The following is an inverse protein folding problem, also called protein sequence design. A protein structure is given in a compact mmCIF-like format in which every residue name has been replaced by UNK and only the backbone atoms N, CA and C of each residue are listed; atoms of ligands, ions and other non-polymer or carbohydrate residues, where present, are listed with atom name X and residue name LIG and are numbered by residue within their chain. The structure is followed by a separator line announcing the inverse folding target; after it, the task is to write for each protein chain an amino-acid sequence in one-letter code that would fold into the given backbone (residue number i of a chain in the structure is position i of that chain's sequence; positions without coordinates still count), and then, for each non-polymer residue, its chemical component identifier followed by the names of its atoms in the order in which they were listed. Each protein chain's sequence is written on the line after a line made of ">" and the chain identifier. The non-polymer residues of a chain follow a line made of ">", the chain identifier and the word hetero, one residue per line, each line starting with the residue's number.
data_IF_584781832807
#
_entry.id   IF_584781832807
#
_cell.length_a   1.000
_cell.length_b   1.000
_cell.length_c   1.000
_cell.angle_alpha   90.00
_cell.angle_beta   90.00
_cell.angle_gamma   90.00
#
_symmetry.space_group_name_H-M   'P 1'
#
loop_
_entity.id
_entity.type
_entity.pdbx_description
1 polymer ?
#
# COMPACT_ATOMS: atom_id res chain seq x y z
N UNK A 1 -7.69 9.78 -17.96
CA UNK A 1 -6.36 9.13 -18.29
C UNK A 1 -5.86 8.23 -19.13
N UNK A 2 -4.78 8.62 -20.05
CA UNK A 2 -4.42 7.78 -21.05
C UNK A 2 -3.46 6.46 -20.50
N UNK A 3 -3.60 5.30 -21.05
CA UNK A 3 -2.67 4.52 -21.15
C UNK A 3 -1.90 3.99 -22.51
N UNK A 4 -0.63 4.09 -22.19
CA UNK A 4 0.21 3.42 -23.63
C UNK A 4 -0.11 1.97 -23.28
N UNK A 5 -1.12 0.92 -24.03
CA UNK A 5 -0.77 -0.55 -23.92
C UNK A 5 0.59 -1.23 -24.42
N UNK A 6 0.89 -1.71 -22.93
CA UNK A 6 1.85 -2.53 -23.35
C UNK A 6 1.91 -4.07 -23.98
N UNK A 7 2.42 -4.75 -24.43
CA UNK A 7 2.33 -5.88 -25.08
C UNK A 7 1.77 -7.14 -24.68
N UNK A 8 1.82 -7.11 -23.32
CA UNK A 8 1.39 -8.48 -22.46
C UNK A 8 -0.47 -8.44 -22.97
N UNK A 9 -0.79 -7.15 -23.60
CA UNK A 9 -2.22 -7.20 -23.30
C UNK A 9 -2.76 -7.02 -25.15
N UNK A 10 -1.50 -7.16 -26.00
CA UNK A 10 -1.69 -7.01 -28.00
C UNK A 10 -2.56 -8.24 -27.71
N UNK A 11 -3.77 -7.55 -28.95
CA UNK A 11 -4.69 -8.60 -29.07
C UNK A 11 -5.97 -8.87 -28.28
N UNK A 12 -6.07 -8.02 -26.91
CA UNK A 12 -7.06 -8.50 -26.26
C UNK A 12 -8.08 -7.31 -26.56
N UNK A 13 -8.77 -7.57 -26.25
CA UNK A 13 -10.52 -6.70 -25.76
C UNK A 13 -10.05 -5.83 -24.84
N UNK A 14 -10.23 -4.06 -25.23
CA UNK A 14 -10.90 -3.66 -23.88
C UNK A 14 -10.95 -4.29 -22.66
N UNK A 15 -11.89 -4.92 -22.67
CA UNK A 15 -13.04 -5.62 -21.97
C UNK A 15 -12.36 -6.79 -20.97
N UNK A 16 -11.31 -7.86 -21.82
CA UNK A 16 -10.34 -8.67 -21.58
C UNK A 16 -9.51 -8.62 -20.96
N UNK A 17 -8.26 -6.72 -21.15
CA UNK A 17 -7.58 -6.59 -20.52
C UNK A 17 -7.64 -5.80 -18.67
N UNK A 18 -8.91 -4.99 -19.28
CA UNK A 18 -9.94 -4.62 -17.84
C UNK A 18 -9.98 -5.75 -16.49
N UNK A 19 -10.70 -6.90 -17.43
CA UNK A 19 -10.74 -8.02 -16.52
C UNK A 19 -9.22 -8.70 -16.30
N UNK A 20 -8.53 -8.96 -16.58
CA UNK A 20 -7.12 -9.91 -16.37
C UNK A 20 -6.36 -8.39 -15.35
N UNK A 21 -7.23 -7.24 -15.51
CA UNK A 21 -6.20 -6.29 -14.31
C UNK A 21 -7.22 -5.98 -12.80
N UNK A 22 -8.04 -7.02 -12.80
CA UNK A 22 -9.09 -7.23 -12.30
C UNK A 22 -10.48 -5.76 -11.38
N UNK A 23 -10.07 -5.20 -12.72
CA UNK A 23 -10.95 -4.21 -12.78
C UNK A 23 -12.56 -4.25 -11.98
N UNK A 24 -13.15 -3.97 -11.60
CA UNK A 24 -14.50 -4.68 -10.78
C UNK A 24 -15.73 -4.19 -11.86
N UNK A 25 -16.22 -5.32 -11.77
CA UNK A 25 -17.82 -4.87 -13.15
C UNK A 25 -18.32 -4.00 -12.84
N UNK A 26 -18.30 -2.82 -11.80
CA UNK A 26 -19.28 -1.79 -11.88
C UNK A 26 -18.63 -0.95 -12.37
N UNK A 27 -17.19 -0.57 -12.26
CA UNK A 27 -15.96 0.23 -13.14
C UNK A 27 -16.39 0.19 -14.76
N UNK A 28 -16.17 -1.43 -15.01
CA UNK A 28 -16.52 -2.00 -16.39
C UNK A 28 -18.05 -1.20 -16.83
N UNK A 29 -18.68 -1.53 -15.98
CA UNK A 29 -20.19 -1.28 -16.55
C UNK A 29 -20.38 0.37 -16.59
N UNK A 30 -19.20 1.45 -15.90
CA UNK A 30 -20.05 2.65 -16.25
C UNK A 30 -18.52 3.07 -17.58
N UNK A 31 -17.59 2.71 -16.93
CA UNK A 31 -16.66 2.89 -18.50
C UNK A 31 -17.76 2.27 -19.85
N UNK A 32 -18.65 1.01 -20.09
CA UNK A 32 -19.00 0.81 -20.88
C UNK A 32 -20.71 2.15 -21.46
N UNK A 33 -20.80 3.08 -20.47
CA UNK A 33 -22.05 3.74 -20.33
C UNK A 33 -21.64 4.76 -20.87
N UNK A 34 -20.29 5.70 -20.59
CA UNK A 34 -19.62 6.86 -20.56
C UNK A 34 -19.56 6.83 -22.39
N UNK A 35 -19.31 6.30 -23.08
CA UNK A 35 -18.89 6.23 -24.60
C UNK A 35 -17.84 7.08 -24.88
N UNK A 36 -17.03 7.77 -23.98
CA UNK A 36 -16.22 8.17 -23.91
C UNK A 36 -14.78 7.73 -24.26
N UNK A 37 -14.47 6.24 -24.53
CA UNK A 37 -13.19 5.42 -24.61
C UNK A 37 -12.69 5.93 -26.10
N UNK A 38 -11.69 6.37 -25.89
CA UNK A 38 -10.91 6.32 -27.62
C UNK A 38 -9.47 5.53 -27.53
N UNK A 39 -9.21 5.13 -28.94
CA UNK A 39 -7.96 4.27 -29.02
C UNK A 39 -7.74 5.30 -29.97
N UNK A 40 -6.14 5.62 -29.58
CA UNK A 40 -5.78 6.80 -30.81
C UNK A 40 -6.43 7.85 -31.54
N UNK A 41 -7.13 8.30 -30.28
CA UNK A 41 -8.06 9.78 -30.53
C UNK A 41 -9.44 9.11 -31.13
N UNK A 42 -9.56 7.87 -31.76
CA UNK A 42 -10.79 7.08 -32.72
C UNK A 42 -11.83 7.06 -31.22
N UNK A 43 -13.02 6.81 -31.17
CA UNK A 43 -14.41 6.67 -30.62
C UNK A 43 -13.97 5.04 -30.17
N UNK A 44 -14.17 4.25 -29.37
CA UNK A 44 -13.88 2.86 -29.37
C UNK A 44 -14.92 2.57 -28.23
N UNK A 45 -15.34 1.22 -28.11
CA UNK A 45 -15.94 0.59 -27.15
C UNK A 45 -15.21 -0.51 -26.86
N UNK A 46 -15.78 -1.48 -24.88
CA UNK A 46 -15.01 -2.40 -24.34
C UNK A 46 -14.82 -3.57 -25.54
N UNK A 47 -15.26 -3.68 -26.51
CA UNK A 47 -14.91 -5.14 -27.73
C UNK A 47 -13.84 -4.59 -28.26
N UNK A 48 -13.13 -3.15 -28.81
CA UNK A 48 -12.42 -2.91 -29.52
C UNK A 48 -11.35 -3.94 -28.94
N UNK A 49 -10.46 -4.10 -29.95
CA UNK A 49 -9.04 -4.94 -29.74
C UNK A 49 -8.08 -3.88 -29.16
N UNK A 50 -6.73 -3.76 -28.60
CA UNK A 50 -5.87 -3.16 -28.25
C UNK A 50 -4.80 -4.01 -28.89
N UNK A 51 -3.14 -2.66 -29.12
CA UNK A 51 -2.23 -3.50 -29.86
C UNK A 51 -1.51 -2.84 -28.95
N UNK A 52 -0.15 -3.40 -28.82
CA UNK A 52 1.06 -2.64 -28.39
C UNK A 52 1.00 -1.31 -28.86
N UNK A 53 1.56 -0.34 -27.75
CA UNK A 53 1.36 1.04 -28.39
C UNK A 53 0.73 1.95 -28.58
N UNK A 54 -0.84 1.41 -28.75
CA UNK A 54 -2.49 2.19 -28.30
C UNK A 54 -2.11 3.03 -27.60
N UNK A 55 -2.77 3.95 -27.81
CA UNK A 55 -2.93 5.17 -26.57
C UNK A 55 -4.41 5.15 -26.57
N UNK A 56 -4.95 4.12 -24.92
CA UNK A 56 -6.80 4.66 -24.66
C UNK A 56 -6.23 5.29 -23.51
N UNK A 57 -7.53 6.14 -24.10
CA UNK A 57 -8.16 7.15 -22.94
C UNK A 57 -9.37 7.03 -22.56
N UNK A 58 -9.29 6.46 -21.26
CA UNK A 58 -10.39 6.76 -20.63
C UNK A 58 -11.04 7.62 -19.43
N UNK A 59 -12.25 8.45 -19.96
CA UNK A 59 -12.90 8.79 -19.15
C UNK A 59 -12.49 9.17 -17.95
N UNK A 60 -11.99 10.93 -17.29
CA UNK A 60 -12.10 10.95 -16.01
C UNK A 60 -13.35 10.88 -15.34
N UNK A 61 -13.59 10.24 -14.51
CA UNK A 61 -14.65 9.92 -13.50
C UNK A 61 -14.44 11.16 -12.38
N UNK A 62 -15.72 11.94 -12.42
CA UNK A 62 -15.49 13.10 -10.92
C UNK A 62 -14.81 12.74 -9.91
N UNK A 63 -14.21 11.68 -9.47
CA UNK A 63 -13.88 11.38 -8.22
C UNK A 63 -12.34 12.38 -7.75
N UNK A 64 -12.57 12.86 -6.91
CA UNK A 64 -11.57 13.85 -5.94
C UNK A 64 -11.09 13.22 -4.88
N UNK A 65 -9.85 13.47 -4.99
CA UNK A 65 -9.32 13.25 -3.25
C UNK A 65 -9.84 14.47 -2.07
N UNK A 66 -10.54 14.01 -0.94
CA UNK A 66 -11.13 14.75 0.23
C UNK A 66 -9.68 15.43 1.14
N UNK A 67 -8.67 15.67 0.56
CA UNK A 67 -7.67 16.17 1.66
C UNK A 67 -7.38 17.76 1.34
N UNK A 68 -7.18 17.85 2.46
CA UNK A 68 -6.79 19.38 2.37
C UNK A 68 -5.36 19.76 1.80
N UNK A 69 -5.21 20.45 0.96
CA UNK A 69 -4.13 20.39 0.81
C UNK A 69 -2.68 20.98 1.62
N UNK A 70 -1.46 20.85 2.00
CA UNK A 70 -0.98 21.38 3.24
C UNK A 70 0.36 21.75 2.32
N UNK A 71 1.34 23.00 3.22
CA UNK A 71 2.80 23.28 2.89
C UNK A 71 3.69 22.36 2.64
N UNK A 72 3.75 21.51 3.30
CA UNK A 72 4.98 20.43 3.65
C UNK A 72 4.90 19.24 2.31
N UNK A 73 6.19 19.03 1.96
CA UNK A 73 6.64 18.01 0.51
C UNK A 73 6.31 16.33 1.49
N UNK A 74 5.73 16.02 0.36
CA UNK A 74 6.07 14.24 0.82
C UNK A 74 7.20 14.28 0.07
N UNK A 75 8.18 13.08 0.54
CA UNK A 75 9.34 12.38 -0.51
C UNK A 75 9.17 11.42 -1.82
N UNK A 76 9.40 11.45 -2.40
CA UNK A 76 8.82 10.36 -4.01
C UNK A 76 10.05 10.20 -3.71
N UNK A 77 9.28 8.24 -3.82
CA UNK A 77 10.60 7.70 -4.08
C UNK A 77 10.78 6.99 -5.67
N UNK A 78 9.37 6.71 -6.23
CA UNK A 78 9.26 6.38 -7.43
C UNK A 78 7.30 7.36 -7.96
N UNK A 79 7.86 7.86 -9.11
CA UNK A 79 6.25 8.26 -9.60
C UNK A 79 6.31 8.52 -10.90
N UNK A 80 4.84 7.96 -11.31
CA UNK A 80 4.75 7.99 -13.00
C UNK A 80 3.15 8.50 -13.12
N UNK A 81 2.45 8.49 -14.30
CA UNK A 81 1.18 8.89 -14.53
C UNK A 81 0.46 8.18 -13.75
N UNK A 82 0.28 7.11 -13.28
CA UNK A 82 -0.52 5.87 -12.41
C UNK A 82 -0.81 5.74 -11.17
N UNK A 83 0.81 6.02 -10.76
CA UNK A 83 1.07 5.30 -9.37
C UNK A 83 2.31 6.61 -8.99
N UNK A 84 2.06 6.72 -7.43
CA UNK A 84 3.22 7.41 -6.68
C UNK A 84 4.22 6.42 -5.76
N UNK A 85 5.28 5.82 -5.30
CA UNK A 85 6.00 4.98 -3.86
C UNK A 85 7.04 6.72 -3.30
N UNK A 86 5.88 6.80 -2.19
CA UNK A 86 6.35 8.06 -0.74
C UNK A 86 6.52 7.34 0.10
N UNK A 87 7.35 8.10 1.14
CA UNK A 87 7.79 7.69 2.12
C UNK A 87 7.59 8.25 3.48
N UNK A 88 6.50 7.46 4.04
CA UNK A 88 5.66 8.36 5.43
C UNK A 88 7.19 8.43 6.35
N UNK A 89 7.25 9.59 6.94
CA UNK A 89 7.73 9.58 8.45
C UNK A 89 7.23 9.57 9.86
N UNK A 90 8.12 9.56 10.39
CA UNK A 90 7.57 8.75 11.80
C UNK A 90 6.41 9.79 12.17
N UNK A 91 5.87 9.50 12.93
CA UNK A 91 4.60 10.68 13.78
C UNK A 91 3.24 11.21 12.91
N UNK A 92 3.54 11.27 11.54
CA UNK A 92 2.66 11.46 10.47
C UNK A 92 1.49 10.69 10.42
N UNK A 93 0.26 10.81 10.03
CA UNK A 93 -0.66 9.92 10.17
C UNK A 93 -0.71 9.65 8.39
N UNK A 94 -0.89 8.25 7.69
CA UNK A 94 -1.21 7.89 6.63
C UNK A 94 -2.70 9.03 6.19
N UNK A 95 -3.45 9.22 6.36
CA UNK A 95 -4.57 10.03 6.17
C UNK A 95 -5.22 10.92 7.15
N UNK A 96 -5.98 11.67 6.96
CA UNK A 96 -6.80 12.57 8.13
C UNK A 96 -8.38 11.25 8.70
N UNK A 97 -8.28 11.81 10.01
CA UNK A 97 -9.63 11.21 10.79
C UNK A 97 -10.65 11.97 10.48
N UNK A 98 -10.41 13.33 10.17
CA UNK A 98 -11.25 14.60 9.81
C UNK A 98 -10.84 15.18 9.25
N UNK A 99 -12.02 15.45 8.09
CA UNK A 99 -11.51 16.58 6.67
C UNK A 99 -10.91 17.74 6.78
N UNK A 100 -10.57 18.23 8.23
CA UNK A 100 -10.02 19.37 8.13
C UNK A 100 -8.50 19.20 8.66
N UNK A 101 -8.06 17.56 9.23
CA UNK A 101 -6.93 17.34 9.77
C UNK A 101 -6.03 17.74 8.06
N UNK A 102 -4.67 18.57 8.34
CA UNK A 102 -3.86 18.88 7.03
C UNK A 102 -2.61 18.41 7.51
N UNK A 103 -2.33 18.13 8.05
CA UNK A 103 -1.01 17.17 8.45
C UNK A 103 -0.73 15.76 8.61
N UNK A 104 -1.48 14.94 7.37
CA UNK A 104 -1.43 13.76 7.18
C UNK A 104 -0.36 13.65 5.93
N UNK A 105 0.45 12.77 5.53
CA UNK A 105 0.90 11.94 4.38
C UNK A 105 0.23 12.32 3.30
N UNK A 106 -1.02 11.71 3.23
CA UNK A 106 -2.01 11.81 2.10
C UNK A 106 -2.04 13.48 1.91
N UNK A 107 -2.39 14.44 2.63
CA UNK A 107 -2.38 16.12 2.78
C UNK A 107 -0.87 16.85 1.66
N UNK A 108 0.20 15.86 2.74
CA UNK A 108 1.50 16.26 1.82
C UNK A 108 1.85 15.79 -0.01
N UNK A 109 1.22 14.66 0.23
CA UNK A 109 0.98 14.05 -1.32
C UNK A 109 0.56 14.88 -2.52
N UNK A 110 -0.92 15.12 -2.05
CA UNK A 110 -1.71 15.89 -3.24
C UNK A 110 -1.19 17.29 -3.07
N UNK A 111 -0.39 18.37 -2.20
CA UNK A 111 0.43 19.14 -2.67
C UNK A 111 1.82 19.00 -3.07
N UNK A 112 2.30 17.94 -3.09
CA UNK A 112 3.82 18.10 -4.10
C UNK A 112 3.71 17.27 -5.10
N UNK A 113 2.27 16.17 -5.81
CA UNK A 113 1.90 15.98 -7.02
C UNK A 113 1.10 16.94 -8.10
N UNK A 114 1.09 18.06 -6.81
CA UNK A 114 -0.34 19.14 -7.22
C UNK A 114 -1.38 18.55 -8.44
N UNK A 115 -1.78 17.58 -7.58
CA UNK A 115 -3.27 16.67 -8.22
C UNK A 115 -4.63 16.53 -7.35
N UNK A 116 -5.68 16.61 -7.82
CA UNK A 116 -7.08 16.68 -7.13
C UNK A 116 -7.25 15.23 -6.83
N UNK A 117 -6.22 14.34 -7.56
CA UNK A 117 -6.55 12.92 -7.10
C UNK A 117 -5.67 12.20 -6.81
N UNK A 118 -5.24 11.91 -5.12
CA UNK A 118 -4.15 10.53 -4.94
C UNK A 118 -4.71 9.75 -3.51
N UNK A 119 -4.97 8.60 -3.84
CA UNK A 119 -5.07 8.12 -2.87
C UNK A 119 -4.07 6.38 -2.39
N UNK A 120 -4.26 6.37 -0.89
CA UNK A 120 -3.45 5.64 -0.50
C UNK A 120 -3.66 4.04 -0.60
N UNK A 121 -3.16 3.25 -1.25
CA UNK A 121 -3.43 1.62 -1.69
C UNK A 121 -2.99 1.14 -0.34
N UNK A 122 -1.94 1.10 0.68
CA UNK A 122 -2.46 0.91 2.07
C UNK A 122 -2.07 1.89 3.03
N UNK A 123 -2.08 1.59 4.10
CA UNK A 123 -1.23 2.44 5.61
C UNK A 123 -1.01 1.92 6.18
N UNK A 124 0.22 2.73 6.69
CA UNK A 124 1.06 2.37 7.77
C UNK A 124 0.57 3.05 9.29
N UNK A 125 1.01 2.83 9.96
CA UNK A 125 0.82 3.20 11.33
C UNK A 125 1.25 4.83 11.95
N UNK A 126 0.90 5.35 12.32
CA UNK A 126 1.26 6.67 12.69
C UNK A 126 2.70 7.04 12.85
N UNK A 127 3.24 5.73 13.74
CA UNK A 127 4.65 5.74 14.78
C UNK A 127 5.68 4.29 13.37
N UNK A 128 5.33 4.10 12.45
CA UNK A 128 5.72 2.86 11.46
C UNK A 128 6.05 4.06 10.20
N UNK A 129 7.54 3.74 10.17
CA UNK A 129 7.99 5.21 8.42
C UNK A 129 8.35 4.21 7.69
N UNK A 130 8.31 4.56 6.36
CA UNK A 130 8.75 3.78 5.31
C UNK A 130 7.75 3.95 3.70
N UNK A 131 8.20 2.87 3.14
CA UNK A 131 7.44 2.88 1.75
C UNK A 131 6.20 3.00 2.07
N UNK A 132 5.01 3.55 1.00
CA UNK A 132 3.58 3.97 1.30
C UNK A 132 3.62 4.13 -0.24
N UNK A 133 2.35 3.03 -1.02
CA UNK A 133 2.02 3.08 -2.66
C UNK A 133 1.33 3.72 -2.52
N UNK A 134 0.64 4.43 -3.64
CA UNK A 134 -0.18 5.83 -3.78
C UNK A 134 -0.70 6.03 -5.03
N UNK A 135 -2.24 5.45 -5.38
CA UNK A 135 -2.70 5.66 -6.94
C UNK A 135 -2.86 7.45 -7.33
N UNK A 136 -2.25 7.48 -8.88
CA UNK A 136 -2.62 9.24 -8.66
C UNK A 136 -4.36 8.89 -10.00
N UNK A 137 -5.08 8.27 -9.74
CA UNK A 137 -6.27 8.00 -10.85
C UNK A 137 -7.24 6.82 -9.99
N UNK A 138 -8.30 6.85 -10.33
CA UNK A 138 -9.77 6.30 -9.48
C UNK A 138 -9.34 4.88 -10.13
N UNK A 139 -8.74 4.74 -11.38
CA UNK A 139 -8.92 3.39 -11.76
C UNK A 139 -7.99 2.53 -11.37
N UNK A 140 -6.75 3.29 -11.67
CA UNK A 140 -5.60 2.57 -11.01
C UNK A 140 -5.53 2.51 -9.26
N UNK A 141 -6.05 3.04 -8.69
CA UNK A 141 -6.53 2.81 -6.77
C UNK A 141 -7.32 1.71 -6.88
N UNK A 142 -8.84 1.24 -8.16
CA UNK A 142 -9.37 0.14 -8.33
C UNK A 142 -8.47 -1.19 -8.26
N UNK A 143 -7.91 -1.05 -9.36
CA UNK A 143 -6.84 -1.62 -9.93
C UNK A 143 -5.43 -2.50 -8.92
N UNK A 144 -5.02 -1.43 -8.18
CA UNK A 144 -3.59 -1.73 -6.83
C UNK A 144 -4.34 -2.27 -5.86
N UNK A 145 -5.50 -1.38 -5.40
CA UNK A 145 -6.31 -2.43 -4.38
C UNK A 145 -6.57 -3.75 -4.12
N UNK A 146 -6.90 -4.38 -6.02
CA UNK A 146 -7.11 -5.76 -6.11
C UNK A 146 -5.76 -6.38 -6.30
N UNK A 147 -4.63 -5.72 -7.11
CA UNK A 147 -3.35 -6.79 -6.41
C UNK A 147 -3.09 -6.56 -5.54
N UNK A 148 -3.20 -5.77 -4.46
CA UNK A 148 -2.95 -6.06 -3.13
C UNK A 148 -3.50 -7.04 -2.05
N UNK A 149 -4.82 -7.35 -2.63
CA UNK A 149 -5.48 -8.02 -1.60
C UNK A 149 -5.54 -9.64 -2.81
N UNK A 150 -4.92 -9.54 -3.66
CA UNK A 150 -4.63 -10.86 -4.39
C UNK A 150 -3.20 -11.00 -4.16
N UNK A 151 -2.59 -10.42 -3.07
CA UNK A 151 -1.20 -10.36 -3.08
C UNK A 151 -0.07 -10.18 -4.00
N UNK A 152 -0.34 -9.66 -5.19
CA UNK A 152 0.79 -9.15 -6.49
C UNK A 152 1.94 -8.42 -5.97
N UNK A 153 1.55 -7.26 -4.85
CA UNK A 153 2.00 -6.00 -4.22
C UNK A 153 2.84 -6.90 -3.04
N UNK A 154 3.96 -6.78 -3.15
CA UNK A 154 4.75 -7.34 -1.88
C UNK A 154 5.28 -6.37 -1.13
N UNK A 155 5.25 -6.06 -0.10
CA UNK A 155 5.29 -5.31 0.88
C UNK A 155 6.17 -6.12 2.21
N UNK A 156 7.50 -5.46 2.33
CA UNK A 156 8.13 -6.00 3.10
C UNK A 156 8.93 -5.11 4.17
N UNK A 157 8.91 -5.57 5.74
CA UNK A 157 8.93 -4.54 6.56
C UNK A 157 10.38 -5.13 7.50
N UNK A 158 10.83 -4.45 8.17
CA UNK A 158 12.14 -4.38 9.16
C UNK A 158 11.97 -4.05 10.45
N UNK A 159 11.91 -4.68 11.14
CA UNK A 159 11.98 -4.61 12.56
C UNK A 159 12.73 -4.93 13.62
N UNK A 160 13.11 -4.16 14.54
CA UNK A 160 14.12 -4.32 15.52
C UNK A 160 13.34 -4.88 16.72
N UNK A 161 13.53 -6.22 17.38
CA UNK A 161 12.82 -6.84 18.37
C UNK A 161 13.45 -6.93 19.66
N UNK A 162 12.71 -7.09 20.85
CA UNK A 162 13.46 -7.78 22.07
C UNK A 162 13.83 -9.10 21.44
N UNK A 163 15.02 -9.62 21.88
CA UNK A 163 15.23 -11.27 21.50
C UNK A 163 16.88 -11.21 22.01
N UNK A 164 16.87 -12.27 22.09
CA UNK A 164 18.14 -13.03 23.06
C UNK A 164 18.98 -14.01 21.88
N UNK A 165 18.00 -14.52 20.79
CA UNK A 165 18.36 -15.31 19.63
C UNK A 165 17.65 -14.92 18.63
N UNK A 166 18.26 -15.24 17.23
CA UNK A 166 17.42 -14.54 16.01
C UNK A 166 16.26 -15.57 15.86
N UNK A 167 15.07 -15.16 15.78
CA UNK A 167 14.34 -15.57 15.22
C UNK A 167 14.06 -16.57 13.95
N UNK A 168 13.61 -17.68 13.82
CA UNK A 168 14.07 -18.56 12.86
C UNK A 168 12.68 -18.16 11.77
N UNK A 169 12.49 -18.78 10.83
CA UNK A 169 11.51 -18.17 10.00
C UNK A 169 9.82 -18.98 10.11
N UNK A 170 9.40 -18.26 9.88
CA UNK A 170 8.08 -18.93 10.67
C UNK A 170 6.25 -18.00 9.87
N UNK A 171 5.21 -18.97 9.85
CA UNK A 171 4.25 -17.90 9.45
C UNK A 171 3.16 -17.58 10.80
N UNK A 172 3.21 -16.61 11.15
CA UNK A 172 1.56 -16.51 12.69
C UNK A 172 0.69 -15.61 11.50
N UNK A 173 -0.07 -16.74 12.04
CA UNK A 173 -1.23 -16.68 11.10
C UNK A 173 -2.44 -16.44 12.78
N UNK A 174 -2.63 -15.37 13.00
CA UNK A 174 -3.36 -15.18 14.43
C UNK A 174 -4.56 -13.90 14.30
N UNK A 175 -5.51 -13.84 14.55
CA UNK A 175 -6.68 -13.22 14.27
C UNK A 175 -6.18 -11.92 15.20
N UNK A 176 -6.72 -10.90 14.75
CA UNK A 176 -6.61 -9.29 15.10
C UNK A 176 -7.72 -8.64 15.88
N UNK A 177 -7.94 -8.44 16.85
CA UNK A 177 -9.29 -7.47 17.03
C UNK A 177 -8.66 -6.43 17.87
N UNK A 178 -9.89 -5.37 18.21
CA UNK A 178 -9.33 -4.53 19.41
C UNK A 178 -9.58 -4.95 20.53
N UNK A 179 -8.78 -4.11 21.48
CA UNK A 179 -8.67 -4.55 22.87
C UNK A 179 -9.94 -4.21 23.71
N UNK A 180 -10.24 -4.86 24.63
CA UNK A 180 -11.26 -4.27 25.12
C UNK A 180 -11.42 -3.21 26.13
N UNK A 181 -9.82 -2.77 26.85
CA UNK A 181 -9.83 -2.22 28.21
C UNK A 181 -8.73 -0.90 27.41
N UNK A 182 -8.33 -0.87 26.17
CA UNK A 182 -7.26 -0.36 26.00
C UNK A 182 -7.55 0.20 24.43
N UNK A 183 -8.33 1.33 24.08
CA UNK A 183 -9.10 1.46 22.37
C UNK A 183 -8.05 1.84 21.66
N UNK A 184 -6.77 2.53 22.23
CA UNK A 184 -5.84 2.14 21.13
C UNK A 184 -4.90 1.32 20.71
N UNK A 185 -5.32 -0.01 21.64
CA UNK A 185 -5.07 -1.39 21.61
C UNK A 185 -5.38 -2.00 20.53
N UNK A 186 -4.40 -3.37 19.61
CA UNK A 186 -5.05 -4.33 19.15
C UNK A 186 -4.73 -5.42 20.27
N UNK A 187 -5.19 -6.89 19.74
CA UNK A 187 -4.81 -7.89 20.61
C UNK A 187 -5.54 -9.15 19.48
N UNK A 188 -4.21 -10.58 19.70
CA UNK A 188 -4.86 -11.50 19.66
C UNK A 188 -6.44 -11.83 19.84
N UNK A 189 -7.07 -12.51 19.04
CA UNK A 189 -8.91 -12.65 19.78
C UNK A 189 -9.14 -13.44 18.62
N UNK A 190 -10.14 -14.70 19.03
CA UNK A 190 -10.40 -15.64 17.91
C UNK A 190 -11.18 -15.33 16.84
N UNK A 191 -12.59 -14.13 18.05
CA UNK A 191 -13.22 -13.27 16.64
C UNK A 191 -12.90 -12.21 16.68
N UNK A 192 -11.19 -12.21 16.06
CA UNK A 192 -10.55 -10.94 15.27
C UNK A 192 -10.89 -11.04 14.02
N UNK A 193 -10.30 -10.15 12.74
CA UNK A 193 -10.19 -10.50 11.48
C UNK A 193 -8.94 -10.99 11.29
N UNK A 194 -8.75 -12.22 10.34
CA UNK A 194 -7.79 -12.64 9.66
C UNK A 194 -6.74 -11.88 9.66
N UNK A 195 -5.33 -12.28 10.20
CA UNK A 195 -3.83 -11.64 9.76
C UNK A 195 -3.16 -12.64 9.99
N UNK A 196 -1.75 -12.60 8.49
CA UNK A 196 -1.06 -13.59 8.67
C UNK A 196 0.56 -12.75 8.25
N UNK A 197 1.34 -12.94 9.10
CA UNK A 197 2.49 -12.62 8.79
C UNK A 197 3.77 -13.39 8.85
N UNK A 198 4.24 -13.21 7.81
CA UNK A 198 5.53 -14.11 7.64
C UNK A 198 6.89 -13.89 7.95
N UNK A 199 7.36 -13.97 9.16
CA UNK A 199 8.93 -14.03 9.46
C UNK A 199 9.66 -14.67 8.37
N UNK A 200 10.95 -13.91 7.22
CA UNK A 200 11.33 -14.22 6.39
C UNK A 200 12.65 -15.00 6.87
N UNK A 201 13.43 -13.88 7.73
CA UNK A 201 14.95 -13.72 8.82
C UNK A 201 15.03 -13.44 9.20
N UNK A 202 16.06 -13.39 10.25
CA UNK A 202 16.20 -12.48 11.35
C UNK A 202 18.04 -12.59 11.67
N UNK A 203 18.22 -11.55 12.10
CA UNK A 203 20.10 -11.92 12.47
C UNK A 203 20.11 -11.25 14.08
N UNK A 204 21.26 -11.32 14.77
CA UNK A 204 21.08 -10.28 16.30
C UNK A 204 21.65 -9.24 15.21
N UNK A 205 21.49 -8.08 16.38
CA UNK A 205 22.09 -6.53 15.68
C UNK A 205 22.96 -6.40 17.07
N UNK A 206 22.73 -7.02 18.46
CA UNK A 206 23.70 -7.18 20.08
C UNK A 206 22.84 -8.17 20.43
N UNK A 207 23.43 -7.73 22.21
CA UNK A 207 23.52 -8.93 22.67
C UNK A 207 21.58 -9.84 23.04
N UNK A 208 20.83 -8.11 23.04
CA UNK A 208 19.38 -8.69 23.59
C UNK A 208 18.44 -7.71 22.26
N UNK A 209 19.11 -7.58 21.31
CA UNK A 209 18.01 -6.84 19.81
C UNK A 209 18.56 -7.85 18.63
N UNK A 210 17.30 -8.32 18.14
CA UNK A 210 17.44 -8.87 16.87
C UNK A 210 16.74 -7.80 15.81
N UNK A 211 17.17 -7.82 14.90
CA UNK A 211 16.90 -7.42 12.83
C UNK A 211 15.91 -8.43 12.59
N UNK A 212 14.28 -8.43 12.04
CA UNK A 212 13.66 -9.21 11.83
C UNK A 212 13.13 -8.80 10.29
N UNK A 213 13.06 -9.12 9.22
CA UNK A 213 12.12 -9.35 8.32
C UNK A 213 11.02 -9.76 8.06
N UNK A 214 10.01 -9.19 7.47
CA UNK A 214 9.02 -9.62 7.82
C UNK A 214 8.30 -9.50 6.25
N UNK A 215 7.43 -10.03 5.70
CA UNK A 215 5.97 -9.70 4.52
C UNK A 215 4.81 -10.05 5.46
N UNK A 216 3.81 -9.38 4.53
CA UNK A 216 2.65 -9.07 5.27
C UNK A 216 1.49 -9.64 3.89
N UNK A 217 0.82 -11.02 4.42
CA UNK A 217 -0.66 -11.06 3.53
C UNK A 217 -1.79 -10.51 3.72
N UNK A 218 -1.93 -9.50 5.07
CA UNK A 218 -2.90 -8.60 5.38
C UNK A 218 -2.63 -7.74 6.07
N UNK A 219 -3.21 -6.73 6.25
CA UNK A 219 -2.81 -5.41 6.86
C UNK A 219 -3.61 -4.36 8.03
N UNK A 220 -3.75 -5.41 8.65
CA UNK A 220 -4.76 -5.07 10.26
C UNK A 220 -3.95 -3.92 10.84
N UNK A 221 -4.69 -3.24 11.31
CA UNK A 221 -4.00 -2.13 12.59
C UNK A 221 -3.25 -3.32 13.66
N UNK A 222 -2.17 -2.01 13.28
CA UNK A 222 -0.60 -3.32 14.50
C UNK A 222 -0.46 -4.30 14.02
N UNK A 223 -0.94 -4.97 12.71
CA UNK A 223 -0.52 -6.15 12.75
C UNK A 223 0.69 -6.99 12.92
N UNK A 224 1.66 -6.31 12.92
CA UNK A 224 3.38 -6.92 12.94
C UNK A 224 3.65 -6.56 14.82
N UNK A 225 3.30 -5.78 15.10
CA UNK A 225 3.26 -5.60 16.65
C UNK A 225 2.71 -5.93 17.57
N UNK A 226 1.72 -6.54 17.04
CA UNK A 226 0.22 -7.54 17.94
C UNK A 226 1.29 -8.60 17.51
N UNK A 227 1.43 -8.73 16.58
CA UNK A 227 2.33 -10.57 16.18
C UNK A 227 3.22 -10.85 16.78
N UNK A 228 4.40 -10.00 17.11
CA UNK A 228 5.74 -9.73 17.69
C UNK A 228 5.44 -9.80 18.89
N UNK A 229 4.86 -9.16 19.41
CA UNK A 229 4.71 -8.97 21.27
C UNK A 229 4.20 -10.24 21.62
N UNK A 230 2.74 -11.10 20.96
CA UNK A 230 2.31 -12.14 21.10
C UNK A 230 2.92 -13.55 20.73
N UNK A 231 4.11 -13.75 20.14
CA UNK A 231 4.94 -14.40 20.33
C UNK A 231 6.42 -14.47 21.01
N UNK A 232 6.03 -13.15 21.90
CA UNK A 232 7.34 -12.94 22.64
C UNK A 232 8.03 -12.18 22.49
N UNK A 233 8.25 -11.27 21.00
CA UNK A 233 9.14 -10.63 20.64
C UNK A 233 8.99 -9.42 20.08
N UNK A 234 8.38 -8.29 21.26
CA UNK A 234 7.81 -6.98 20.82
C UNK A 234 8.87 -5.75 20.63
N UNK A 235 8.47 -5.16 19.41
CA UNK A 235 9.07 -4.32 18.93
C UNK A 235 9.81 -3.15 19.55
N UNK A 236 10.92 -3.15 19.22
CA UNK A 236 11.68 -2.25 20.31
C UNK A 236 11.64 -0.95 20.00
N UNK A 237 10.59 -0.15 20.88
CA UNK A 237 10.53 1.07 21.39
C UNK A 237 9.07 1.52 21.18
N UNK A 238 8.54 0.19 21.49
CA UNK A 238 6.41 0.19 20.94
C UNK A 238 6.12 0.26 22.16
N UNK A 239 5.21 2.02 22.32
CA UNK A 239 4.47 2.50 23.07
C UNK A 239 3.63 1.79 23.66
N UNK A 240 2.66 0.78 22.98
CA UNK A 240 1.46 -0.01 23.40
C UNK A 240 1.71 -1.84 23.65
N UNK A 241 2.87 -1.86 22.81
CA UNK A 241 3.30 -3.63 22.87
C UNK A 241 4.73 -3.76 23.99
N UNK A 242 5.58 -2.65 23.67
CA UNK A 242 6.64 -3.35 24.38
C UNK A 242 7.04 -2.10 25.99
N UNK A 243 7.24 -2.79 27.05
CA UNK A 243 7.34 -1.86 28.66
C UNK A 243 8.77 -1.47 28.57
N UNK A 244 9.75 -1.00 27.39
CA UNK A 244 10.51 -0.63 27.15
C UNK A 244 11.27 0.95 27.31
N UNK A 245 11.94 2.00 28.24
CA UNK A 245 11.59 2.85 27.74
C UNK A 245 12.21 3.51 26.75
N UNK A 246 12.95 2.94 25.55
CA UNK A 246 12.81 3.80 24.41
C UNK A 246 11.49 4.09 24.13
N UNK A 247 11.36 5.12 23.78
CA UNK A 247 10.17 5.85 22.65
C UNK A 247 10.19 5.88 21.29
N UNK A 248 10.97 5.27 20.68
CA UNK A 248 11.27 5.12 19.07
C UNK A 248 10.65 3.68 18.61
N UNK A 249 9.86 3.82 17.83
CA UNK A 249 9.07 2.33 17.42
C UNK A 249 10.46 2.19 15.98
N UNK A 250 11.02 1.20 16.25
CA UNK A 250 11.91 0.49 14.68
C UNK A 250 11.09 -0.53 14.29
N UNK A 251 10.22 -0.15 13.60
CA UNK A 251 9.44 -0.93 12.47
C UNK A 251 9.38 0.38 11.21
N UNK A 252 10.00 -0.32 10.18
CA UNK A 252 10.13 -0.04 9.02
C UNK A 252 9.44 -0.51 7.64
N UNK A 253 8.13 -0.22 6.38
CA UNK A 253 8.27 -0.31 5.44
C UNK A 253 9.35 -0.40 4.18
N UNK A 254 10.30 -1.05 4.28
CA UNK A 254 11.28 -0.82 3.61
C UNK A 254 11.25 -0.92 2.00
N UNK A 255 10.37 -2.01 1.83
CA UNK A 255 10.65 -2.62 0.29
C UNK A 255 9.09 -2.72 -0.66
N UNK A 256 8.78 -2.08 -1.44
CA UNK A 256 7.46 -2.45 -2.14
C UNK A 256 8.13 -2.81 -3.32
N UNK A 257 7.51 -4.19 -3.66
CA UNK A 257 7.64 -5.09 -5.15
C UNK A 257 5.95 -5.36 -5.86
N UNK A 258 6.20 -5.71 -7.16
CA UNK A 258 5.27 -5.45 -7.52
C UNK A 258 5.36 -5.61 -9.52
N UNK A 259 4.48 -6.47 -10.28
CA UNK A 259 4.72 -5.80 -11.63
C UNK A 259 3.61 -4.61 -11.67
N UNK A 260 4.05 -4.02 -12.93
CA UNK A 260 3.29 -2.57 -13.44
C UNK A 260 2.13 -2.85 -13.97
N UNK A 261 0.75 -2.26 -13.70
CA UNK A 261 -0.61 -2.88 -14.22
C UNK A 261 -0.38 -2.18 -15.62
N UNK A 262 0.39 -1.52 -15.58
CA UNK A 262 -0.23 -0.45 -17.45
C UNK A 262 1.27 -0.79 -18.26
N UNK A 263 2.25 -1.03 -17.69
CA UNK A 263 3.98 -1.39 -17.99
C UNK A 263 3.89 -2.37 -17.89
N UNK A 264 4.94 -2.96 -18.91
CA UNK A 264 5.47 -4.38 -19.26
C UNK A 264 7.32 -4.05 -18.32
N UNK A 265 6.87 -3.55 -16.76
CA UNK A 265 7.85 -3.77 -15.98
C UNK A 265 7.75 -3.78 -14.45
N UNK A 266 8.76 -3.81 -13.69
CA UNK A 266 8.73 -4.82 -12.50
C UNK A 266 9.22 -3.69 -11.61
N UNK A 267 8.70 -3.13 -11.17
CA UNK A 267 8.77 -2.13 -9.85
C UNK A 267 9.16 -2.79 -8.79
N UNK A 268 10.41 -2.42 -8.03
CA UNK A 268 11.13 -2.68 -6.55
C UNK A 268 11.66 -1.16 -6.02
N UNK A 269 11.52 -0.87 -5.43
CA UNK A 269 11.81 0.38 -4.80
C UNK A 269 11.87 0.21 -2.75
N UNK A 270 13.55 0.05 -2.81
CA UNK A 270 13.93 -0.12 -1.45
C UNK A 270 14.19 1.07 -0.66
N UNK A 271 14.03 1.49 0.81
CA UNK A 271 14.38 2.66 1.43
C UNK A 271 16.14 1.89 1.70
N UNK A 272 17.16 3.17 1.28
CA UNK A 272 18.55 2.82 2.26
C UNK A 272 18.16 3.05 3.50
N UNK A 273 18.94 1.89 4.68
CA UNK A 273 19.30 2.06 5.50
C UNK A 273 19.26 3.43 6.21
#
# INVERSE_FOLDING_TARGET
>A
MQITIPSKFEGQTIEEMFKSLHLPKKELHLLRMSKELTINDESCTLRDTVNDGDKLNIPLFDETSQYVSSYRLAEIKYEDEYLAIVVKPKGVKTHPNDLKEANTLMNHVIYTLDSDYAEPVHRLDQETVGLLLVAKHPIAKKILDRMLEDREITRTYKAQVDSLLPLKPQTIDMPIGKDKFHPNKRRVSPTGQRAITHILESHMIDEHTAEVELKLDTGRTHQIRVHLAEIGHPVVGDPLYNNSKLRKLKLHSYKIEFEHPFKDEMISVTLDD
#
